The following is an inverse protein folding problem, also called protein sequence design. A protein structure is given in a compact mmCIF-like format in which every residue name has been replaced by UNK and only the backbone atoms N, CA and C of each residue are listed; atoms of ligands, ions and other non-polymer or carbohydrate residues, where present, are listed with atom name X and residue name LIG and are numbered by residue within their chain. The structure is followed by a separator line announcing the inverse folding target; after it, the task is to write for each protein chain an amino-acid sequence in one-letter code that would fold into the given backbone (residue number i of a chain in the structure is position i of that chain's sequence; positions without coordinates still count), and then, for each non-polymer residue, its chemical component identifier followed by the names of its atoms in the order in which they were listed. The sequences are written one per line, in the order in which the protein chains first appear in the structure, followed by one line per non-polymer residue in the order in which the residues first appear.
data_IF_976329642670
#
_entry.id   IF_976329642670
#
_cell.length_a   1.000
_cell.length_b   1.000
_cell.length_c   1.000
_cell.angle_alpha   90.00
_cell.angle_beta   90.00
_cell.angle_gamma   90.00
#
_symmetry.space_group_name_H-M   'P 1'
#
loop_
_entity.id
_entity.type
_entity.pdbx_description
1 polymer ?
#
# COMPACT_ATOMS: atom_id res chain seq x y z
N UNK A 1 10.26 16.90 8.28
CA UNK A 1 8.96 16.23 8.90
C UNK A 1 9.72 14.96 8.61
N UNK A 2 9.55 14.10 9.94
CA UNK A 2 9.86 12.73 10.31
C UNK A 2 9.48 11.64 9.45
N UNK A 3 9.72 11.01 8.73
CA UNK A 3 9.34 9.80 8.33
C UNK A 3 8.90 8.95 9.09
N UNK A 4 7.63 8.67 9.19
CA UNK A 4 7.08 7.31 10.40
C UNK A 4 7.00 6.26 9.98
N UNK A 5 7.45 5.90 8.45
CA UNK A 5 7.67 4.69 8.25
C UNK A 5 9.19 4.19 8.13
N UNK A 6 9.02 3.13 9.20
CA UNK A 6 10.47 2.74 9.18
C UNK A 6 11.09 2.17 8.03
N UNK A 7 10.12 1.24 7.17
CA UNK A 7 9.82 0.23 5.69
C UNK A 7 8.68 0.60 5.25
N UNK A 8 9.06 0.83 4.12
CA UNK A 8 7.82 0.87 3.44
C UNK A 8 8.13 0.42 1.74
N UNK A 9 8.34 -1.09 1.50
CA UNK A 9 8.78 -1.29 0.14
C UNK A 9 7.07 -1.34 -0.71
N UNK A 10 7.81 -1.09 -2.00
CA UNK A 10 6.58 -0.37 -2.89
C UNK A 10 5.49 -1.84 -3.09
N UNK A 11 4.34 -1.65 -3.40
CA UNK A 11 3.65 -2.69 -3.57
C UNK A 11 3.88 -3.36 -5.02
N UNK A 12 4.36 -4.54 -5.54
CA UNK A 12 4.76 -4.88 -6.71
C UNK A 12 2.94 -5.02 -7.34
N UNK A 13 4.08 -4.63 -9.18
CA UNK A 13 2.85 -4.43 -9.87
C UNK A 13 2.49 -5.90 -10.31
N UNK A 14 1.43 -6.52 -10.22
CA UNK A 14 1.65 -7.98 -10.43
C UNK A 14 1.58 -7.85 -11.96
N UNK A 15 2.22 -8.85 -12.94
CA UNK A 15 2.12 -9.22 -14.25
C UNK A 15 0.74 -9.37 -15.17
N UNK A 16 -0.01 -9.81 -14.23
CA UNK A 16 -1.64 -9.91 -15.15
C UNK A 16 -2.31 -8.50 -14.87
N UNK A 17 -1.64 -7.86 -13.89
CA UNK A 17 -2.46 -6.65 -14.14
C UNK A 17 -1.77 -5.41 -14.74
N UNK A 18 -0.38 -5.19 -15.17
CA UNK A 18 0.42 -5.13 -16.19
C UNK A 18 -0.08 -5.18 -17.67
N UNK A 19 -0.40 -6.75 -17.83
CA UNK A 19 -0.29 -7.38 -19.04
C UNK A 19 -1.39 -7.05 -19.50
N UNK A 20 -2.69 -6.91 -18.47
CA UNK A 20 -4.27 -6.60 -18.86
C UNK A 20 -4.30 -4.83 -18.77
N UNK A 21 -2.97 -4.42 -18.64
CA UNK A 21 -2.99 -2.47 -19.10
C UNK A 21 -4.31 -2.19 -17.84
N UNK A 22 -4.23 -2.90 -16.76
CA UNK A 22 -5.45 -2.64 -15.21
C UNK A 22 -4.58 -1.28 -14.44
N UNK A 23 -5.04 -0.12 -15.07
CA UNK A 23 -5.27 1.16 -14.05
C UNK A 23 -5.71 1.48 -13.06
N UNK A 24 -5.88 2.17 -12.02
CA UNK A 24 -6.54 2.64 -10.97
C UNK A 24 -6.24 3.31 -9.72
N UNK A 25 -6.77 3.61 -9.51
CA UNK A 25 -6.25 4.57 -7.68
C UNK A 25 -7.29 3.86 -6.68
N UNK A 26 -6.66 4.02 -5.24
CA UNK A 26 -7.29 3.42 -4.09
C UNK A 26 -6.82 4.10 -2.87
N UNK A 27 -7.47 3.53 -1.94
CA UNK A 27 -6.77 4.31 -0.53
C UNK A 27 -6.74 3.05 0.19
N UNK A 28 -5.47 2.55 0.95
CA UNK A 28 -6.07 1.33 1.93
C UNK A 28 -5.74 2.24 3.05
N UNK A 29 -6.55 1.61 4.16
CA UNK A 29 -5.94 1.86 5.51
C UNK A 29 -5.28 0.68 6.13
N UNK A 30 -4.20 1.00 6.82
CA UNK A 30 -3.40 0.24 7.44
C UNK A 30 -3.45 0.49 9.14
N UNK A 31 -3.82 -0.33 9.75
CA UNK A 31 -3.91 -0.87 11.52
C UNK A 31 -2.74 -1.18 11.48
N UNK A 32 -1.82 -0.08 12.85
CA UNK A 32 -0.35 -0.27 13.11
C UNK A 32 -0.59 -0.73 14.68
N UNK A 33 -0.09 -1.76 15.35
CA UNK A 33 0.60 -1.40 16.55
C UNK A 33 1.29 -0.45 17.25
N UNK A 34 0.98 0.47 17.79
CA UNK A 34 1.55 1.16 18.41
C UNK A 34 2.98 0.82 19.14
N UNK A 35 3.00 -0.50 19.78
CA UNK A 35 4.27 -1.01 20.89
C UNK A 35 5.26 -1.64 19.93
N UNK A 36 4.95 -1.83 18.91
CA UNK A 36 5.84 -2.54 18.29
C UNK A 36 6.30 -1.97 16.51
N UNK A 37 5.44 -0.99 16.26
CA UNK A 37 5.03 -0.56 14.80
C UNK A 37 4.92 -1.62 13.68
N UNK A 38 4.30 -2.62 14.10
CA UNK A 38 4.08 -3.52 12.62
C UNK A 38 2.48 -3.63 12.74
N UNK A 39 2.26 -3.68 11.23
CA UNK A 39 0.98 -3.34 10.81
C UNK A 39 0.16 -4.87 10.87
N UNK A 40 -0.70 -4.70 11.74
CA UNK A 40 -1.96 -5.64 12.03
C UNK A 40 -2.96 -6.21 11.64
N UNK A 41 -3.63 -4.91 10.99
CA UNK A 41 -4.47 -4.76 9.65
C UNK A 41 -4.67 -3.97 8.63
N UNK A 42 -4.91 -4.21 7.40
CA UNK A 42 -4.64 -3.85 6.24
C UNK A 42 -5.94 -4.04 5.51
N UNK A 43 -6.54 -2.66 5.22
CA UNK A 43 -8.10 -3.06 4.32
C UNK A 43 -8.15 -1.64 3.36
N UNK A 44 -8.71 -2.06 1.95
CA UNK A 44 -8.63 -0.99 0.95
C UNK A 44 -10.42 -0.39 0.99
N UNK A 45 -9.78 1.03 1.97
CA UNK A 45 -11.15 1.63 2.34
C UNK A 45 -11.60 1.91 1.01
N UNK A 46 -10.74 2.23 -0.04
CA UNK A 46 -11.21 2.57 -1.69
C UNK A 46 -10.50 1.71 -2.57
N UNK A 47 -11.33 0.69 -3.04
CA UNK A 47 -10.36 -0.07 -4.18
C UNK A 47 -10.13 0.54 -5.42
N UNK A 48 -8.65 -0.42 -6.15
CA UNK A 48 -8.16 0.55 -6.92
C UNK A 48 -9.18 0.45 -8.62
N UNK A 49 -10.42 -0.75 -8.51
CA UNK A 49 -11.11 -0.69 -9.16
C UNK A 49 -10.83 -2.64 -10.01
N UNK A 50 -9.83 -2.76 -9.37
CA UNK A 50 -9.48 -4.25 -9.77
C UNK A 50 -9.07 -5.12 -8.40
N UNK A 51 -9.73 -6.44 -8.17
CA UNK A 51 -8.77 -7.07 -7.32
C UNK A 51 -7.43 -7.90 -7.20
N UNK A 52 -6.95 -7.58 -8.31
CA UNK A 52 -5.97 -7.89 -8.38
C UNK A 52 -4.76 -7.14 -7.98
N UNK A 53 -4.87 -5.64 -8.07
CA UNK A 53 -4.30 -4.32 -7.64
C UNK A 53 -4.73 -4.23 -6.03
N UNK A 54 -5.98 -4.65 -5.92
CA UNK A 54 -6.24 -4.53 -4.26
C UNK A 54 -5.21 -5.75 -3.69
N UNK A 55 -5.84 -7.05 -4.13
CA UNK A 55 -4.62 -8.16 -3.36
C UNK A 55 -3.34 -7.41 -3.23
N UNK A 56 -2.57 -7.42 -4.25
CA UNK A 56 -0.90 -6.89 -4.30
C UNK A 56 -0.74 -5.58 -3.65
N UNK A 57 -1.54 -4.70 -3.28
CA UNK A 57 -1.41 -3.16 -1.95
C UNK A 57 -1.61 -4.18 -0.94
N UNK A 58 -2.75 -4.94 -0.55
CA UNK A 58 -2.66 -5.47 0.74
C UNK A 58 -1.55 -6.36 1.21
N UNK A 59 -0.98 -6.93 0.51
CA UNK A 59 0.41 -7.80 0.55
C UNK A 59 1.73 -6.74 0.75
N UNK A 60 1.56 -5.52 -0.07
CA UNK A 60 2.78 -4.83 0.06
C UNK A 60 2.80 -4.29 1.52
N UNK A 61 1.63 -3.52 2.04
CA UNK A 61 1.12 -2.72 3.00
C UNK A 61 1.20 -3.62 4.36
N UNK A 62 1.32 -5.13 4.20
CA UNK A 62 1.23 -6.06 5.32
C UNK A 62 2.58 -6.09 5.78
N UNK A 63 3.36 -5.69 4.69
CA UNK A 63 4.86 -6.06 5.26
C UNK A 63 5.23 -4.47 5.69
N UNK A 64 4.97 -3.73 5.95
CA UNK A 64 5.37 -2.43 6.25
C UNK A 64 5.42 -1.98 7.36
N UNK A 65 6.43 -0.94 8.21
CA UNK A 65 6.65 -1.01 9.37
C UNK A 65 7.15 0.16 9.05
N UNK A 66 6.51 0.85 10.80
CA UNK A 66 6.07 2.58 11.36
C UNK A 66 6.79 2.25 12.63
N UNK A 67 7.69 3.19 12.97
CA UNK A 67 8.02 3.53 13.90
C UNK A 67 7.15 3.64 15.33
N UNK A 68 7.37 2.66 16.51
CA UNK A 68 6.88 2.42 17.59
C UNK A 68 6.01 4.10 17.92
N UNK A 69 4.87 3.79 18.82
CA UNK A 69 4.66 5.48 19.43
C UNK A 69 4.33 6.53 18.52
N UNK A 70 4.17 5.92 17.06
CA UNK A 70 3.86 6.91 16.02
C UNK A 70 2.51 7.12 15.69
N UNK A 71 2.03 6.34 14.76
CA UNK A 71 0.70 6.15 14.48
C UNK A 71 0.13 5.10 14.79
N UNK A 72 -1.44 4.76 15.05
CA UNK A 72 -2.22 3.92 15.63
C UNK A 72 -2.96 3.39 14.03
N UNK A 73 -3.29 4.51 12.95
CA UNK A 73 -4.10 4.10 11.88
C UNK A 73 -3.50 5.04 10.77
N UNK A 74 -2.94 4.96 9.67
CA UNK A 74 -2.58 5.40 8.15
C UNK A 74 -3.49 5.17 7.47
N UNK A 75 -3.74 6.36 6.38
CA UNK A 75 -4.76 6.01 4.96
C UNK A 75 -3.05 6.46 4.10
N UNK A 76 -3.09 5.66 3.02
CA UNK A 76 -2.33 5.92 1.96
C UNK A 76 -2.71 5.37 0.43
N UNK A 77 -3.29 6.59 0.11
CA UNK A 77 -2.92 6.81 -1.01
C UNK A 77 -2.63 6.27 -2.40
N UNK A 78 -2.81 4.94 -3.15
CA UNK A 78 -2.00 4.12 -3.89
C UNK A 78 -2.27 4.66 -5.33
N UNK A 79 -1.49 4.39 -6.08
CA UNK A 79 -2.10 4.74 -7.76
C UNK A 79 -0.99 3.99 -8.60
N UNK A 80 -2.04 3.40 -9.69
CA UNK A 80 -1.51 2.32 -10.53
C UNK A 80 -1.27 2.90 -11.55
N UNK A 81 -0.60 3.70 -12.15
CA UNK A 81 -0.44 4.01 -13.84
C UNK A 81 0.26 3.05 -14.51
N UNK A 82 0.22 3.29 -15.86
CA UNK A 82 0.94 2.03 -16.79
C UNK A 82 1.99 2.93 -17.81
N UNK A 83 2.12 4.08 -16.96
CA UNK A 83 2.89 5.40 -17.45
C UNK A 83 4.40 4.81 -16.65
N UNK A 84 4.95 3.41 -17.15
CA UNK A 84 6.34 3.10 -16.88
C UNK A 84 6.99 4.70 -16.94
N UNK A 85 8.29 5.05 -16.42
CA UNK A 85 8.90 6.34 -16.94
C UNK A 85 9.43 6.35 -18.03
N UNK A 86 8.64 7.37 -19.13
CA UNK A 86 9.18 7.59 -20.48
C UNK A 86 10.44 8.14 -19.95
N UNK A 87 11.66 7.34 -20.48
CA UNK A 87 12.99 7.10 -20.46
C UNK A 87 13.11 8.51 -21.63
#
# INVERSE_FOLDING_TARGET
MRALVTYAPRPVYPYEARRQRITGSGIALLTVDSVDGNVVDVRMVQSCGSSILDNATLDAFQRWRFKPGSVERVQVPITYTLTGPSY
#
